data_IF_728025392750
#
_entry.id   IF_728025392750
#
_cell.length_a   1.000
_cell.length_b   1.000
_cell.length_c   1.000
_cell.angle_alpha   90.00
_cell.angle_beta   90.00
_cell.angle_gamma   90.00
#
_symmetry.space_group_name_H-M   'P 1'
#
loop_
_entity.id
_entity.type
_entity.pdbx_description
1 polymer ?
#
# COMPACT_ATOMS: atom_id res chain seq x y z
N UNK A 1 -3.61 -20.46 4.02
CA UNK A 1 -3.37 -19.23 3.10
C UNK A 1 -3.87 -17.89 3.63
N UNK A 2 -2.87 -17.51 3.78
CA UNK A 2 -2.40 -15.96 3.60
C UNK A 2 -3.59 -14.88 2.43
N UNK A 3 -4.17 -14.56 3.59
CA UNK A 3 -5.51 -13.17 3.02
C UNK A 3 -5.06 -12.25 1.84
N UNK A 4 -3.75 -12.24 1.82
CA UNK A 4 -2.95 -11.26 1.12
C UNK A 4 -2.11 -11.89 -0.13
N UNK A 5 -2.12 -11.89 -1.17
CA UNK A 5 -0.92 -12.73 -2.30
C UNK A 5 -0.36 -11.37 -3.48
N UNK A 6 0.91 -11.64 -3.46
CA UNK A 6 1.58 -10.76 -4.28
C UNK A 6 1.57 -11.12 -5.72
N UNK A 7 1.96 -10.13 -6.56
CA UNK A 7 1.65 -9.93 -7.48
C UNK A 7 2.92 -11.22 -8.64
N UNK A 8 3.98 -11.40 -7.58
CA UNK A 8 5.00 -11.91 -8.02
C UNK A 8 4.67 -13.81 -7.73
N UNK A 9 3.41 -14.09 -6.92
CA UNK A 9 3.26 -15.26 -6.96
C UNK A 9 1.86 -15.63 -8.22
N UNK A 10 2.38 -14.82 -8.99
CA UNK A 10 1.22 -15.09 -10.57
C UNK A 10 1.66 -14.47 -11.67
N UNK A 11 3.51 -14.10 -11.71
CA UNK A 11 4.22 -13.84 -12.50
C UNK A 11 5.35 -14.58 -12.78
N UNK A 12 5.36 -15.16 -13.29
CA UNK A 12 6.83 -16.31 -13.08
C UNK A 12 8.16 -15.72 -14.04
N UNK A 13 7.79 -14.10 -14.03
CA UNK A 13 8.79 -13.32 -14.66
C UNK A 13 8.60 -12.09 -14.04
N UNK A 14 9.69 -11.26 -13.58
CA UNK A 14 10.23 -10.13 -12.57
C UNK A 14 9.51 -9.04 -13.71
N UNK A 15 8.03 -8.53 -12.14
CA UNK A 15 7.31 -7.21 -12.68
C UNK A 15 8.21 -6.40 -11.77
N UNK A 16 7.66 -5.15 -12.36
CA UNK A 16 8.09 -3.72 -11.64
C UNK A 16 7.42 -3.46 -10.13
N UNK A 17 6.49 -4.35 -10.49
CA UNK A 17 5.43 -4.29 -9.36
C UNK A 17 5.17 -6.03 -8.41
N UNK A 18 6.23 -6.52 -8.71
CA UNK A 18 5.95 -7.67 -8.00
C UNK A 18 6.03 -8.08 -6.56
N UNK A 19 6.84 -7.27 -5.75
CA UNK A 19 6.59 -6.94 -4.70
C UNK A 19 4.80 -6.43 -3.97
N UNK A 20 4.64 -6.04 -5.00
CA UNK A 20 3.16 -5.35 -4.46
C UNK A 20 2.27 -6.17 -4.47
N UNK A 21 0.95 -6.74 -3.41
CA UNK A 21 0.05 -6.72 -2.90
C UNK A 21 -0.85 -6.75 -4.00
N UNK A 22 -0.98 -7.85 -4.85
CA UNK A 22 -2.53 -7.39 -5.60
C UNK A 22 -3.80 -7.23 -5.03
N UNK A 23 -4.23 -6.34 -6.06
CA UNK A 23 -5.63 -6.02 -5.04
C UNK A 23 -6.75 -6.67 -5.62
N UNK A 24 -7.54 -7.46 -5.53
CA UNK A 24 -9.15 -8.39 -5.78
C UNK A 24 -9.73 -7.57 -6.61
N UNK A 25 -9.68 -7.73 -7.88
CA UNK A 25 -10.53 -7.51 -9.01
C UNK A 25 -12.02 -6.70 -8.29
N UNK A 26 -12.69 -6.02 -8.05
CA UNK A 26 -14.24 -5.89 -8.06
C UNK A 26 -14.65 -5.47 -8.82
N UNK A 27 -16.04 -5.54 -9.16
CA UNK A 27 -16.68 -4.98 -10.08
C UNK A 27 -17.23 -3.39 -9.92
N UNK A 28 -17.91 -3.53 -8.68
CA UNK A 28 -18.99 -2.43 -8.10
C UNK A 28 -17.69 -1.09 -7.54
N UNK A 29 -17.94 0.21 -7.59
CA UNK A 29 -17.37 1.42 -7.28
C UNK A 29 -17.81 1.04 -5.43
N UNK A 30 -18.89 1.00 -5.03
CA UNK A 30 -19.32 0.60 -3.59
C UNK A 30 -18.85 -0.48 -2.65
N UNK A 31 -17.82 -1.67 -3.45
CA UNK A 31 -17.52 -2.09 -3.32
C UNK A 31 -15.58 -2.29 -3.07
N UNK A 32 -15.54 -1.32 -3.45
CA UNK A 32 -14.04 -0.47 -3.46
C UNK A 32 -14.25 0.30 -2.37
N UNK A 33 -15.35 1.52 -2.33
CA UNK A 33 -15.13 1.75 -0.79
C UNK A 33 -15.26 1.24 0.44
N UNK A 34 -14.31 0.96 0.70
CA UNK A 34 -13.92 -0.31 1.86
C UNK A 34 -12.12 -0.85 2.19
N UNK A 35 -12.13 -0.88 3.51
CA UNK A 35 -10.93 -1.18 3.92
C UNK A 35 -10.02 -2.14 3.43
N UNK A 36 -10.09 -2.94 3.04
CA UNK A 36 -10.43 -3.99 2.29
C UNK A 36 -9.18 -3.91 0.69
N UNK A 37 -9.94 -2.57 0.38
CA UNK A 37 -8.99 -2.13 -0.78
C UNK A 37 -8.45 -1.02 -1.01
N UNK A 38 -8.69 -0.02 -0.14
CA UNK A 38 -7.54 0.88 0.62
C UNK A 38 -6.61 0.58 1.12
N UNK A 39 -6.52 -0.34 1.88
CA UNK A 39 -5.48 -0.98 2.70
C UNK A 39 -4.33 -1.17 2.19
N UNK A 40 -5.04 -2.01 1.02
CA UNK A 40 -3.88 -2.56 0.18
C UNK A 40 -3.32 -1.36 -1.39
N UNK A 41 -3.67 -0.45 -1.18
CA UNK A 41 -3.52 0.89 -2.17
C UNK A 41 -2.45 1.70 -1.08
N UNK A 42 -2.97 1.56 0.10
CA UNK A 42 -2.05 2.54 0.78
C UNK A 42 -0.89 1.77 1.20
N UNK A 43 -0.81 0.63 1.28
CA UNK A 43 0.65 0.02 1.63
C UNK A 43 1.32 -0.36 0.33
N UNK A 44 0.81 -0.62 -0.70
CA UNK A 44 1.46 -0.68 -2.20
C UNK A 44 2.46 0.90 -2.65
N UNK A 45 1.65 1.50 -1.99
CA UNK A 45 2.13 3.10 -2.78
C UNK A 45 3.43 3.18 -1.84
N UNK A 46 3.49 2.71 -0.43
CA UNK A 46 4.48 2.81 0.26
C UNK A 46 6.53 2.43 0.10
N UNK A 47 7.56 3.03 0.24
CA UNK A 47 8.62 2.24 -0.39
C UNK A 47 8.89 1.62 0.44
N UNK A 48 9.75 0.34 -0.52
CA UNK A 48 10.22 -0.79 0.11
C UNK A 48 10.80 -0.83 1.37
N UNK A 49 11.83 0.18 1.33
CA UNK A 49 12.56 0.04 2.81
C UNK A 49 11.41 0.52 3.82
N UNK A 50 10.20 1.15 4.01
CA UNK A 50 9.11 1.34 5.31
C UNK A 50 8.24 -0.14 4.98
N UNK A 51 7.93 -0.40 3.97
CA UNK A 51 7.37 -2.03 3.89
C UNK A 51 7.86 -2.90 4.45
N UNK A 52 9.38 -3.38 4.53
CA UNK A 52 9.79 -3.93 5.37
C UNK A 52 10.63 -4.16 6.96
N UNK A 53 9.71 -2.94 7.71
CA UNK A 53 9.91 -2.50 8.57
C UNK A 53 9.28 -3.31 9.37
N UNK A 54 10.04 -3.77 10.95
CA UNK A 54 9.32 -4.45 11.85
C UNK A 54 7.84 -4.04 11.94
N UNK A 55 7.02 -4.68 12.41
CA UNK A 55 5.39 -3.90 12.48
C UNK A 55 5.95 -2.63 13.31
N UNK A 56 6.27 -2.49 14.27
CA UNK A 56 6.15 -1.52 15.51
C UNK A 56 7.05 -0.58 14.72
N UNK A 57 7.97 -0.49 13.78
CA UNK A 57 8.70 0.46 13.54
C UNK A 57 8.16 1.03 12.19
N UNK A 58 7.47 0.10 11.28
CA UNK A 58 6.39 0.57 10.40
C UNK A 58 5.33 1.47 10.64
N UNK A 59 4.46 0.84 11.87
CA UNK A 59 3.42 1.74 12.32
C UNK A 59 4.11 3.21 12.44
N UNK A 60 5.23 3.07 13.82
CA UNK A 60 5.35 4.60 13.72
C UNK A 60 5.78 5.38 13.23
N UNK A 61 6.76 4.72 11.70
CA UNK A 61 7.28 5.72 10.80
C UNK A 61 5.61 6.30 10.02
N UNK A 62 5.13 5.43 9.69
CA UNK A 62 3.72 5.48 8.70
C UNK A 62 3.11 6.97 9.67
N UNK A 63 2.73 6.55 10.91
CA UNK A 63 2.08 7.61 11.93
C UNK A 63 2.52 8.32 11.99
N UNK A 64 4.03 8.80 12.07
CA UNK A 64 4.56 10.36 12.60
C UNK A 64 4.65 10.76 10.87
N UNK A 65 5.18 10.17 9.67
CA UNK A 65 4.60 10.59 8.60
C UNK A 65 3.54 11.63 8.17
N UNK A 66 2.31 10.52 8.88
CA UNK A 66 1.27 11.01 8.13
C UNK A 66 0.54 12.19 9.40
N UNK A 67 1.01 12.31 10.00
CA UNK A 67 1.05 13.64 11.40
C UNK A 67 1.52 15.09 10.32
N UNK A 68 3.17 14.54 10.72
CA UNK A 68 3.34 15.91 9.50
C UNK A 68 3.20 16.31 8.06
N UNK A 69 2.64 15.07 7.01
CA UNK A 69 2.38 16.35 6.18
C UNK A 69 0.43 16.43 6.04
N UNK A 70 0.28 15.73 7.09
CA UNK A 70 -1.62 15.91 7.32
C UNK A 70 -2.15 16.36 5.87
N UNK A 71 -2.02 15.18 5.19
CA UNK A 71 -2.82 15.06 3.73
C UNK A 71 -4.73 15.24 3.87
N UNK A 72 -4.99 16.07 2.94
CA UNK A 72 -6.58 16.48 2.86
C UNK A 72 -7.17 15.45 2.48
N UNK A 73 -6.71 14.49 1.37
CA UNK A 73 -7.76 14.07 0.97
C UNK A 73 -6.78 12.49 0.47
N UNK A 74 -7.72 10.92 0.33
CA UNK A 74 -6.85 10.12 0.02
C UNK A 74 -6.06 9.95 -1.37
N UNK A 75 -6.47 10.75 -2.58
CA UNK A 75 -5.67 11.11 -3.48
C UNK A 75 -4.57 11.58 -3.45
N UNK A 76 -4.42 12.67 -2.19
CA UNK A 76 -3.35 13.49 -2.30
C UNK A 76 -2.16 12.40 -1.77
N UNK A 77 -2.34 11.52 -0.70
CA UNK A 77 -1.63 10.36 -0.13
C UNK A 77 -1.31 8.99 -1.21
N UNK A 78 -2.34 9.17 -2.36
CA UNK A 78 -1.92 7.68 -2.87
C UNK A 78 -1.28 8.39 -4.43
N UNK A 79 -0.88 9.72 -4.31
CA UNK A 79 -0.13 10.30 -5.33
C UNK A 79 1.23 10.61 -5.04
N UNK A 80 1.65 10.82 -3.48
CA UNK A 80 2.70 11.34 -2.89
C UNK A 80 4.06 9.94 -3.34
N UNK A 81 5.36 11.12 -3.58
CA UNK A 81 6.32 10.21 -3.74
C UNK A 81 7.15 9.52 -2.69
N UNK A 82 6.41 10.01 -1.55
CA UNK A 82 7.33 9.24 -0.22
C UNK A 82 9.34 9.37 -0.36
N UNK A 83 9.35 10.80 -0.86
CA UNK A 83 10.67 10.87 -1.14
C UNK A 83 11.37 11.14 0.40
N UNK A 84 10.90 11.84 1.01
CA UNK A 84 11.36 12.56 2.34
C UNK A 84 10.64 11.18 3.69
N UNK A 85 9.95 10.14 3.10
CA UNK A 85 10.11 9.03 4.66
C UNK A 85 11.54 7.73 4.66
#
# INVERSE_FOLDING_TARGET
>A
MGRYASNRQFHEYNTRRGSDIRLNYLRLLKSMDGVNYYAIKFFNVLPSNVRQLPFAHFKSSVKNYLISKAFYTIDEFLVNDFIDM
#
